data_IF_322008296746
#
_entry.id   IF_322008296746
#
_cell.length_a   1.000
_cell.length_b   1.000
_cell.length_c   1.000
_cell.angle_alpha   90.00
_cell.angle_beta   90.00
_cell.angle_gamma   90.00
#
_symmetry.space_group_name_H-M   'P 1'
#
loop_
_entity.id
_entity.type
_entity.pdbx_description
1 polymer ?
#
# COMPACT_ATOMS: atom_id res chain seq x y z
N UNK A 1 -8.27 -18.44 -14.42
CA UNK A 1 -7.67 -19.73 -15.51
C UNK A 1 -6.91 -20.22 -14.75
N UNK A 2 -5.87 -19.69 -14.70
CA UNK A 2 -4.68 -20.37 -14.36
C UNK A 2 -4.68 -20.89 -12.83
N UNK A 3 -4.81 -19.82 -11.80
CA UNK A 3 -5.30 -20.01 -10.69
C UNK A 3 -6.24 -21.02 -10.28
N UNK A 4 -7.42 -21.36 -10.96
CA UNK A 4 -8.49 -22.24 -10.50
C UNK A 4 -7.88 -23.25 -11.14
N UNK A 5 -7.23 -23.72 -12.45
CA UNK A 5 -6.38 -24.85 -12.76
C UNK A 5 -5.22 -25.40 -12.04
N UNK A 6 -4.58 -24.57 -10.75
CA UNK A 6 -3.76 -25.18 -9.91
C UNK A 6 -4.78 -25.40 -8.59
N UNK A 7 -6.04 -25.57 -9.16
CA UNK A 7 -6.90 -25.99 -7.76
C UNK A 7 -7.08 -24.86 -6.77
N UNK A 8 -7.21 -23.39 -6.76
CA UNK A 8 -7.45 -22.42 -5.96
C UNK A 8 -8.84 -21.67 -6.28
N UNK A 9 -9.28 -21.52 -4.99
CA UNK A 9 -10.81 -21.78 -4.64
C UNK A 9 -11.03 -20.63 -3.69
N UNK A 10 -12.02 -19.78 -4.15
CA UNK A 10 -12.75 -18.44 -2.97
C UNK A 10 -12.28 -18.90 -1.55
N UNK A 11 -11.46 -18.08 -1.15
CA UNK A 11 -11.56 -17.79 0.37
C UNK A 11 -9.74 -18.68 0.69
N UNK A 12 -9.35 -19.58 -0.02
CA UNK A 12 -8.01 -19.69 -0.21
C UNK A 12 -6.65 -18.61 0.04
N UNK A 13 -5.67 -18.47 0.54
CA UNK A 13 -4.81 -17.54 0.71
C UNK A 13 -3.74 -17.72 -0.84
N UNK A 14 -3.35 -17.16 -1.16
CA UNK A 14 -2.29 -16.96 -2.34
C UNK A 14 -1.37 -15.75 -1.44
N UNK A 15 -0.34 -16.43 -1.76
CA UNK A 15 0.77 -15.37 -1.15
C UNK A 15 1.63 -14.69 -2.04
N UNK A 16 1.68 -13.40 -1.96
CA UNK A 16 2.46 -12.44 -3.84
C UNK A 16 3.72 -11.99 -2.73
N UNK A 17 4.57 -12.51 -3.76
CA UNK A 17 6.28 -11.89 -3.24
C UNK A 17 6.70 -11.69 -4.34
N UNK A 18 6.26 -10.19 -5.51
CA UNK A 18 7.02 -9.70 -6.53
C UNK A 18 7.66 -8.82 -5.77
N UNK A 19 8.17 -8.55 -7.06
CA UNK A 19 8.71 -6.65 -7.45
C UNK A 19 7.85 -6.33 -7.92
N UNK A 20 8.16 -4.56 -8.57
CA UNK A 20 7.25 -4.08 -8.55
C UNK A 20 7.33 -3.80 -10.33
N UNK A 21 6.52 -4.56 -10.46
CA UNK A 21 6.23 -5.49 -12.18
C UNK A 21 4.61 -5.26 -12.18
N UNK A 22 4.08 -5.57 -13.52
CA UNK A 22 2.93 -5.11 -13.84
C UNK A 22 2.02 -6.78 -13.28
N UNK A 23 2.90 -7.32 -13.71
CA UNK A 23 2.28 -8.89 -13.16
C UNK A 23 1.89 -9.34 -11.36
N UNK A 24 2.85 -8.21 -10.93
CA UNK A 24 1.99 -8.13 -9.46
C UNK A 24 0.85 -7.28 -9.42
N UNK A 25 0.77 -6.40 -10.07
CA UNK A 25 -0.89 -6.25 -9.91
C UNK A 25 -1.89 -7.53 -10.69
N UNK A 26 -1.94 -7.88 -11.67
CA UNK A 26 -2.56 -9.07 -12.27
C UNK A 26 -2.96 -10.01 -11.47
N UNK A 27 -1.54 -10.53 -10.60
CA UNK A 27 -1.74 -11.56 -9.42
C UNK A 27 -2.58 -10.94 -8.83
N UNK A 28 -2.55 -10.10 -7.39
CA UNK A 28 -3.41 -9.47 -6.61
C UNK A 28 -5.29 -9.08 -7.58
N UNK A 29 -5.13 -8.59 -8.85
CA UNK A 29 -6.60 -8.61 -9.21
C UNK A 29 -7.30 -9.77 -9.75
N UNK A 30 -5.86 -10.86 -10.26
CA UNK A 30 -6.64 -12.26 -10.52
C UNK A 30 -7.17 -13.05 -8.78
N UNK A 31 -6.32 -12.87 -8.09
CA UNK A 31 -6.84 -13.13 -6.96
C UNK A 31 -8.22 -12.90 -6.63
N UNK A 32 -8.28 -11.42 -6.48
CA UNK A 32 -9.70 -11.08 -5.95
C UNK A 32 -10.79 -11.35 -7.37
N UNK A 33 -10.68 -11.43 -8.01
CA UNK A 33 -11.44 -11.53 -9.48
C UNK A 33 -12.16 -13.25 -9.40
N UNK A 34 -11.53 -14.14 -8.64
CA UNK A 34 -11.92 -15.69 -8.36
C UNK A 34 -12.21 -15.53 -6.52
N UNK A 35 -12.45 -14.74 -5.99
CA UNK A 35 -12.85 -14.42 -4.44
C UNK A 35 -11.30 -15.03 -4.05
N UNK A 36 -10.18 -15.08 -4.22
CA UNK A 36 -9.32 -15.59 -3.46
C UNK A 36 -8.62 -14.47 -2.61
N UNK A 37 -8.16 -14.85 -1.67
CA UNK A 37 -7.47 -13.73 -0.43
C UNK A 37 -6.62 -13.66 -0.61
N UNK A 38 -5.37 -12.77 -1.38
CA UNK A 38 -4.09 -12.26 -1.65
C UNK A 38 -3.39 -12.28 -0.37
N UNK A 39 -2.32 -12.32 -0.41
CA UNK A 39 -1.55 -11.59 1.41
C UNK A 39 0.12 -11.28 0.19
N UNK A 40 0.49 -10.14 -0.11
CA UNK A 40 1.49 -9.59 -0.52
C UNK A 40 2.56 -9.60 0.55
N UNK A 41 3.16 -10.07 0.58
CA UNK A 41 4.67 -9.82 1.13
C UNK A 41 5.48 -9.35 0.02
N UNK A 42 5.97 -7.59 0.95
CA UNK A 42 7.37 -6.93 0.65
C UNK A 42 8.51 -7.60 0.27
N UNK A 43 8.90 -7.08 -1.51
CA UNK A 43 9.78 -8.35 -1.97
C UNK A 43 11.58 -7.51 -1.47
N UNK A 44 11.59 -6.75 -0.33
CA UNK A 44 12.95 -6.76 0.38
C UNK A 44 12.69 -7.39 2.02
N UNK A 45 11.70 -8.51 2.31
CA UNK A 45 11.84 -9.39 3.64
C UNK A 45 12.48 -10.63 3.30
N UNK A 46 13.07 -11.18 4.64
CA UNK A 46 13.93 -11.97 4.24
C UNK A 46 13.00 -13.38 4.44
N UNK A 47 13.86 -14.55 3.98
CA UNK A 47 12.95 -16.14 4.38
C UNK A 47 12.07 -16.49 5.39
N UNK A 48 12.86 -15.99 6.63
CA UNK A 48 12.39 -16.48 7.92
C UNK A 48 11.33 -15.11 7.74
N UNK A 49 11.15 -14.48 7.39
CA UNK A 49 9.67 -13.21 7.21
C UNK A 49 8.31 -13.47 6.48
N UNK A 50 9.07 -14.14 5.27
CA UNK A 50 8.04 -14.86 4.17
C UNK A 50 7.71 -16.13 4.59
N UNK A 51 8.41 -17.00 5.32
CA UNK A 51 8.05 -18.18 6.17
C UNK A 51 6.90 -17.76 7.05
N UNK A 52 6.91 -17.28 8.17
CA UNK A 52 6.34 -16.90 8.99
C UNK A 52 4.90 -16.28 8.92
N UNK A 53 4.47 -15.51 7.64
CA UNK A 53 3.32 -15.09 6.78
C UNK A 53 2.72 -15.89 5.98
N UNK A 54 3.78 -17.11 5.05
CA UNK A 54 3.08 -18.24 4.75
C UNK A 54 2.17 -19.14 5.60
N UNK A 55 2.93 -19.37 7.14
CA UNK A 55 2.91 -20.28 7.73
C UNK A 55 1.31 -19.97 8.78
N UNK A 56 1.79 -18.37 9.31
CA UNK A 56 0.32 -17.78 9.53
C UNK A 56 -1.10 -17.51 9.08
N UNK A 57 -1.25 -17.12 7.49
CA UNK A 57 -2.39 -17.22 6.34
C UNK A 57 -2.59 -18.53 6.09
N UNK A 58 -1.41 -20.08 6.59
CA UNK A 58 -1.61 -21.03 5.80
C UNK A 58 -1.88 -20.63 3.95
N UNK A 59 -1.09 -20.22 3.51
CA UNK A 59 -1.10 -19.99 2.09
C UNK A 59 -0.94 -20.97 1.33
N UNK A 60 -2.01 -21.42 0.22
CA UNK A 60 -1.90 -22.43 -0.67
C UNK A 60 -0.74 -22.76 -1.73
N UNK A 61 -0.40 -21.64 -2.21
CA UNK A 61 0.44 -21.17 -3.32
C UNK A 61 1.35 -19.70 -3.35
N UNK A 62 2.63 -19.66 -3.36
CA UNK A 62 3.32 -18.53 -4.18
C UNK A 62 3.31 -17.86 -5.09
N UNK A 63 3.07 -16.58 -5.50
CA UNK A 63 3.81 -15.80 -6.81
C UNK A 63 4.94 -15.09 -6.05
N UNK A 64 6.22 -15.84 -7.21
CA UNK A 64 7.32 -14.77 -6.89
C UNK A 64 7.42 -14.07 -8.85
N UNK A 65 8.92 -13.72 -8.52
CA UNK A 65 10.08 -13.98 -9.44
C UNK A 65 11.44 -14.33 -9.49
N UNK A 66 12.41 -14.95 -10.67
CA UNK A 66 13.25 -15.31 -10.62
C UNK A 66 14.50 -14.72 -9.78
N UNK A 67 14.35 -13.05 -10.21
CA UNK A 67 14.91 -12.18 -9.29
C UNK A 67 13.92 -10.68 -9.49
N UNK A 68 14.38 -9.94 -9.14
CA UNK A 68 13.86 -8.42 -8.62
C UNK A 68 15.00 -7.38 -9.20
N UNK A 69 14.78 -6.45 -9.84
CA UNK A 69 15.60 -5.52 -10.60
C UNK A 69 14.75 -4.03 -9.75
N UNK A 70 16.01 -3.72 -8.70
CA UNK A 70 16.38 -2.47 -8.09
C UNK A 70 17.63 -1.24 -7.81
N UNK A 71 17.61 -0.15 -8.63
CA UNK A 71 18.59 0.66 -8.70
C UNK A 71 19.75 -0.50 -9.34
N UNK A 72 19.64 -1.40 -10.27
CA UNK A 72 20.70 -1.39 -11.17
C UNK A 72 20.92 -3.38 -10.49
N UNK A 73 20.92 -3.33 -9.22
CA UNK A 73 21.29 -4.61 -8.40
C UNK A 73 19.80 -5.48 -8.69
N UNK A 74 20.21 -7.22 -9.00
CA UNK A 74 19.13 -8.08 -8.90
C UNK A 74 18.67 -8.52 -7.20
N UNK A 75 17.88 -8.65 -6.75
CA UNK A 75 17.22 -9.43 -5.30
C UNK A 75 16.39 -10.51 -5.89
N UNK A 76 17.23 -11.46 -5.17
CA UNK A 76 17.11 -13.07 -5.25
C UNK A 76 15.59 -13.90 -5.02
N UNK A 77 14.90 -13.09 -5.34
CA UNK A 77 13.24 -13.57 -4.84
C UNK A 77 13.27 -14.91 -4.61
N UNK A 78 13.14 -15.85 -6.18
CA UNK A 78 12.67 -17.06 -6.03
C UNK A 78 13.81 -17.63 -4.81
N UNK A 79 15.06 -17.47 -5.02
CA UNK A 79 16.37 -18.04 -3.80
C UNK A 79 15.56 -17.68 -2.72
N UNK A 80 14.86 -16.73 -1.90
CA UNK A 80 14.44 -16.37 -0.69
C UNK A 80 13.27 -17.26 -0.62
N UNK A 81 12.45 -17.99 -1.67
CA UNK A 81 10.91 -18.34 -1.60
C UNK A 81 11.46 -19.83 -0.81
N UNK A 82 12.92 -20.00 -2.12
CA UNK A 82 12.95 -21.39 -1.94
C UNK A 82 14.08 -21.38 -0.50
N UNK A 83 14.18 -20.73 0.19
CA UNK A 83 14.90 -20.94 2.02
C UNK A 83 13.77 -20.44 2.48
N UNK A 84 12.53 -19.89 2.56
CA UNK A 84 11.72 -20.09 3.25
C UNK A 84 10.59 -21.28 3.51
N UNK A 85 10.84 -21.94 2.10
CA UNK A 85 9.66 -23.55 2.14
C UNK A 85 10.75 -24.49 2.55
N UNK A 86 12.08 -24.05 3.18
CA UNK A 86 12.56 -25.11 3.63
C UNK A 86 12.24 -25.50 5.28
N UNK A 87 11.98 -24.31 5.83
CA UNK A 87 11.07 -24.04 7.22
C UNK A 87 9.96 -25.23 7.50
N UNK A 88 10.24 -26.26 8.42
CA UNK A 88 9.49 -27.44 8.43
C UNK A 88 8.02 -26.90 8.77
N UNK A 89 7.73 -26.18 9.36
CA UNK A 89 6.15 -25.62 9.77
C UNK A 89 5.38 -24.98 8.56
N UNK A 90 6.32 -24.82 7.21
CA UNK A 90 5.67 -24.40 6.02
C UNK A 90 5.37 -26.17 5.26
N UNK A 91 3.64 -25.62 5.42
CA UNK A 91 3.04 -27.18 4.84
C UNK A 91 1.85 -27.34 4.16
N UNK A 92 1.90 -25.80 3.78
CA UNK A 92 0.50 -25.84 2.83
C UNK A 92 0.72 -25.15 1.34
N UNK A 93 1.74 -25.31 1.02
CA UNK A 93 2.43 -25.00 -0.23
C UNK A 93 2.48 -26.02 -1.19
N UNK A 94 1.66 -25.86 -2.22
CA UNK A 94 1.56 -26.74 -3.45
C UNK A 94 2.67 -26.50 -4.46
N UNK A 95 1.94 -25.26 -5.02
CA UNK A 95 2.64 -24.69 -6.26
C UNK A 95 3.49 -23.43 -5.81
N UNK A 96 4.56 -22.84 -6.89
CA UNK A 96 5.19 -21.89 -6.65
C UNK A 96 4.96 -21.58 -8.36
N UNK A 97 4.39 -20.37 -8.14
CA UNK A 97 4.41 -19.67 -9.80
C UNK A 97 5.23 -18.26 -9.82
N UNK A 98 6.25 -18.54 -10.60
CA UNK A 98 7.87 -17.79 -11.14
C UNK A 98 7.48 -17.01 -12.09
N UNK A 99 7.13 -15.41 -11.96
CA UNK A 99 7.46 -14.83 -13.21
C UNK A 99 9.07 -14.97 -13.75
N UNK A 100 9.70 -14.92 -14.70
CA UNK A 100 10.96 -15.16 -15.29
C UNK A 100 11.15 -13.56 -15.78
N UNK A 101 12.02 -12.65 -14.94
CA UNK A 101 11.68 -11.15 -14.82
C UNK A 101 13.36 -10.88 -15.65
N UNK A 102 14.25 -11.81 -15.07
CA UNK A 102 15.53 -11.34 -15.27
C UNK A 102 16.26 -12.77 -16.06
N UNK A 103 15.76 -13.57 -16.34
CA UNK A 103 16.87 -15.18 -16.54
C UNK A 103 17.83 -15.39 -15.97
N UNK A 104 17.82 -14.59 -14.92
CA UNK A 104 18.99 -15.19 -13.90
C UNK A 104 19.01 -16.70 -13.74
N UNK A 105 20.24 -17.13 -13.43
CA UNK A 105 20.39 -18.70 -12.84
C UNK A 105 19.65 -18.85 -11.71
N UNK A 106 18.35 -19.54 -11.33
CA UNK A 106 17.45 -20.11 -10.07
C UNK A 106 17.51 -21.58 -9.71
N UNK A 107 17.45 -21.77 -8.84
CA UNK A 107 17.18 -23.54 -8.44
C UNK A 107 15.76 -23.79 -8.57
N UNK A 108 15.38 -24.85 -9.44
CA UNK A 108 13.86 -25.37 -9.83
C UNK A 108 13.87 -26.69 -9.10
N UNK A 109 12.62 -26.96 -8.91
CA UNK A 109 12.07 -27.57 -8.04
C UNK A 109 10.70 -28.52 -8.68
N UNK A 110 11.31 -29.23 -9.35
CA UNK A 110 9.85 -30.00 -10.20
C UNK A 110 8.98 -30.31 -9.76
N UNK A 111 7.47 -30.07 -10.79
CA UNK A 111 6.18 -30.14 -10.41
C UNK A 111 5.94 -29.12 -9.20
N UNK A 112 6.82 -28.63 -8.62
CA UNK A 112 6.58 -27.36 -7.48
C UNK A 112 6.78 -26.34 -7.86
N UNK A 113 7.77 -26.16 -8.82
CA UNK A 113 7.80 -25.04 -9.28
C UNK A 113 7.27 -24.67 -11.11
N UNK A 114 6.80 -23.77 -10.83
CA UNK A 114 6.10 -23.40 -12.47
C UNK A 114 6.21 -21.86 -12.88
N UNK A 115 6.47 -21.95 -14.33
CA UNK A 115 6.79 -20.88 -14.89
C UNK A 115 5.46 -20.04 -15.22
N UNK A 116 5.57 -18.70 -15.12
CA UNK A 116 4.51 -17.79 -15.38
C UNK A 116 3.90 -18.01 -16.86
N UNK A 117 4.71 -17.77 -17.50
CA UNK A 117 4.84 -17.64 -18.86
C UNK A 117 3.87 -18.92 -19.73
N UNK A 118 4.56 -19.73 -19.43
CA UNK A 118 3.98 -20.96 -19.98
C UNK A 118 2.66 -21.65 -19.20
N UNK A 119 2.19 -21.29 -18.15
CA UNK A 119 1.05 -21.26 -17.53
C UNK A 119 -0.34 -20.47 -18.23
N UNK A 120 0.33 -18.94 -18.10
CA UNK A 120 -0.32 -17.83 -19.17
C UNK A 120 -0.74 -17.92 -20.36
N UNK A 121 -0.15 -18.47 -21.34
CA UNK A 121 0.16 -19.06 -23.02
C UNK A 121 -0.97 -20.29 -23.25
N UNK A 122 -1.41 -20.84 -21.89
CA UNK A 122 -1.85 -22.08 -22.06
C UNK A 122 -3.03 -21.74 -21.67
N UNK A 123 -3.89 -20.85 -20.67
CA UNK A 123 -4.64 -20.39 -20.13
C UNK A 123 -6.40 -19.81 -20.63
N UNK A 124 -7.24 -19.64 -20.98
CA UNK A 124 -8.22 -18.85 -21.47
C UNK A 124 -8.24 -17.32 -21.26
N UNK A 125 -8.20 -16.26 -22.09
CA UNK A 125 -8.36 -14.96 -21.96
C UNK A 125 -9.58 -14.47 -21.54
N UNK A 126 -10.56 -15.61 -21.94
CA UNK A 126 -11.74 -15.30 -20.99
C UNK A 126 -12.55 -16.13 -19.81
N UNK A 127 -13.08 -14.78 -18.68
CA UNK A 127 -13.65 -15.74 -17.66
C UNK A 127 -14.38 -14.46 -17.33
N UNK A 128 -15.29 -15.24 -16.24
CA UNK A 128 -16.03 -14.39 -16.14
C UNK A 128 -16.08 -14.08 -14.33
N UNK A 129 -16.27 -13.10 -13.77
CA UNK A 129 -15.99 -12.73 -12.55
C UNK A 129 -16.84 -13.73 -11.15
N UNK A 130 -15.91 -14.03 -10.05
CA UNK A 130 -16.88 -14.61 -9.33
C UNK A 130 -17.71 -13.61 -8.67
N UNK A 131 -19.08 -14.27 -8.23
CA UNK A 131 -19.91 -12.95 -7.32
C UNK A 131 -19.27 -12.87 -5.63
N UNK A 132 -19.24 -12.11 -5.11
CA UNK A 132 -18.68 -11.74 -4.06
C UNK A 132 -19.62 -10.74 -3.26
N UNK A 133 -19.81 -11.36 -1.57
CA UNK A 133 -20.01 -10.18 -0.81
C UNK A 133 -19.19 -9.28 -0.46
N UNK A 134 -20.28 -8.07 0.21
CA UNK A 134 -19.63 -6.96 0.61
C UNK A 134 -18.56 -7.22 2.07
N UNK A 135 -18.89 -7.95 2.61
CA UNK A 135 -18.67 -8.44 3.61
C UNK A 135 -17.04 -10.09 3.74
N UNK A 136 -16.62 -10.53 2.17
CA UNK A 136 -15.78 -11.47 1.78
C UNK A 136 -14.53 -11.22 2.06
N UNK A 137 -13.62 -11.54 2.26
CA UNK A 137 -12.44 -10.80 2.91
C UNK A 137 -11.93 -10.98 1.20
N UNK A 138 -11.11 -9.72 1.14
CA UNK A 138 -10.05 -9.74 -0.22
C UNK A 138 -9.01 -9.91 0.06
N UNK A 139 -7.79 -9.23 1.35
CA UNK A 139 -6.56 -9.80 1.32
C UNK A 139 -6.38 -9.43 2.49
N UNK A 140 -5.34 -10.03 2.89
CA UNK A 140 -4.46 -10.09 3.80
C UNK A 140 -2.90 -9.04 4.12
N UNK A 141 -3.00 -8.14 5.13
CA UNK A 141 -1.48 -7.23 4.93
C UNK A 141 -0.87 -7.84 6.42
N UNK A 142 0.20 -8.50 6.14
CA UNK A 142 1.24 -8.46 7.35
C UNK A 142 2.00 -7.06 8.09
N UNK A 143 1.51 -6.79 9.10
CA UNK A 143 2.31 -5.48 9.99
C UNK A 143 2.70 -6.09 11.05
N UNK A 144 3.72 -5.19 10.90
CA UNK A 144 4.71 -5.18 12.33
C UNK A 144 3.46 -5.10 14.03
N UNK A 145 3.71 -6.29 14.73
CA UNK A 145 3.16 -6.27 15.82
C UNK A 145 4.55 -5.85 17.17
N UNK A 146 3.72 -5.52 18.50
CA UNK A 146 4.63 -4.87 19.34
C UNK A 146 5.27 -5.96 20.25
N UNK A 147 4.28 -7.53 20.24
CA UNK A 147 5.11 -8.50 20.25
C UNK A 147 5.53 -9.45 19.32
N UNK A 148 5.89 -8.75 18.81
CA UNK A 148 6.95 -9.88 17.43
C UNK A 148 6.58 -10.28 16.36
N UNK A 149 5.48 -11.26 16.91
CA UNK A 149 4.30 -11.82 15.90
C UNK A 149 3.97 -10.84 14.63
N UNK A 150 4.11 -10.83 13.66
CA UNK A 150 3.28 -10.31 12.36
C UNK A 150 1.58 -10.17 13.02
N UNK A 151 1.29 -9.31 12.46
CA UNK A 151 -0.14 -9.14 12.31
C UNK A 151 -0.94 -9.39 10.87
N UNK A 152 -1.86 -10.14 10.71
CA UNK A 152 -2.73 -10.22 9.74
C UNK A 152 -3.59 -9.26 9.39
N UNK A 153 -3.39 -8.02 9.22
CA UNK A 153 -4.67 -7.36 8.83
C UNK A 153 -5.63 -7.60 7.73
N UNK A 154 -6.56 -7.77 7.75
CA UNK A 154 -7.77 -8.13 7.17
C UNK A 154 -9.12 -7.43 6.40
N UNK A 155 -8.95 -6.92 5.29
CA UNK A 155 -9.89 -6.21 4.55
C UNK A 155 -11.07 -6.91 3.98
N UNK A 156 -12.15 -6.47 3.74
CA UNK A 156 -13.28 -7.08 3.01
C UNK A 156 -13.39 -6.17 2.10
N UNK A 157 -14.21 -7.06 0.94
CA UNK A 157 -14.66 -6.46 -0.99
C UNK A 157 -15.11 -5.33 -0.45
N UNK A 158 -16.19 -4.79 -0.02
CA UNK A 158 -17.12 -3.89 -0.80
C UNK A 158 -16.68 -2.55 0.05
N UNK A 159 -16.61 -2.28 1.58
CA UNK A 159 -16.35 -1.15 2.38
C UNK A 159 -14.80 -0.95 2.13
N UNK A 160 -14.01 -1.54 1.79
CA UNK A 160 -12.51 -1.33 0.95
C UNK A 160 -12.50 0.02 0.11
N UNK A 161 -13.26 -1.07 -1.07
CA UNK A 161 -13.06 -0.74 -2.23
C UNK A 161 -13.64 0.81 -2.38
N UNK A 162 -14.64 0.72 -1.87
CA UNK A 162 -15.81 1.94 -1.91
C UNK A 162 -14.67 3.24 -1.46
N UNK A 163 -14.50 2.95 -0.11
CA UNK A 163 -13.10 3.97 0.65
C UNK A 163 -12.00 4.15 0.04
N UNK A 164 -11.67 3.07 -0.63
CA UNK A 164 -10.17 3.68 -1.66
C UNK A 164 -10.27 4.50 -2.80
N UNK A 165 -11.55 4.08 -3.43
CA UNK A 165 -12.07 4.42 -4.65
C UNK A 165 -12.27 6.51 -4.30
N UNK A 166 -13.14 6.60 -3.04
CA UNK A 166 -13.59 7.73 -2.72
C UNK A 166 -12.67 8.80 -2.11
N UNK A 167 -11.39 8.39 -1.71
CA UNK A 167 -10.52 8.94 -1.05
C UNK A 167 -9.53 9.37 -2.02
N UNK A 168 -9.26 8.38 -2.79
CA UNK A 168 -8.50 8.69 -4.15
C UNK A 168 -9.19 9.59 -4.83
N UNK A 169 -10.55 9.71 -5.54
CA UNK A 169 -10.66 10.68 -5.98
C UNK A 169 -10.94 11.88 -5.46
N UNK A 170 -11.78 12.29 -4.22
CA UNK A 170 -11.64 13.86 -3.73
C UNK A 170 -10.01 13.84 -3.26
N UNK A 171 -9.29 13.12 -2.83
CA UNK A 171 -7.88 13.64 -1.74
C UNK A 171 -7.11 14.36 -3.12
N UNK A 172 -6.84 13.23 -4.29
CA UNK A 172 -6.30 13.77 -5.74
C UNK A 172 -6.83 14.22 -6.66
N UNK A 173 -8.21 15.12 -6.29
CA UNK A 173 -9.08 15.62 -7.21
C UNK A 173 -8.69 15.00 -8.48
N UNK A 174 -9.02 13.76 -8.72
CA UNK A 174 -8.46 13.00 -9.63
C UNK A 174 -9.85 13.00 -11.08
N UNK A 175 -9.52 13.81 -12.12
CA UNK A 175 -10.28 13.72 -13.19
C UNK A 175 -10.01 12.69 -14.24
N UNK A 176 -10.98 12.40 -15.12
CA UNK A 176 -10.82 11.34 -15.84
C UNK A 176 -9.70 12.05 -17.51
N UNK A 177 -8.12 11.08 -17.53
CA UNK A 177 -7.20 11.39 -18.38
C UNK A 177 -6.22 12.19 -17.45
N UNK A 178 -6.03 12.07 -16.49
CA UNK A 178 -5.08 12.07 -15.65
C UNK A 178 -3.88 11.12 -15.18
N UNK A 179 -2.49 11.33 -15.25
CA UNK A 179 -1.65 10.34 -14.93
C UNK A 179 -1.33 10.58 -13.42
N UNK A 180 -1.39 9.32 -13.13
CA UNK A 180 -1.30 9.81 -11.73
C UNK A 180 -0.40 8.35 -11.11
N UNK A 181 0.56 8.95 -10.33
CA UNK A 181 2.01 7.98 -9.96
C UNK A 181 1.65 8.40 -8.41
N UNK A 182 1.78 6.80 -7.79
CA UNK A 182 2.20 6.63 -6.54
C UNK A 182 3.66 5.81 -6.18
N UNK A 183 3.97 6.37 -5.38
CA UNK A 183 5.75 5.70 -5.21
C UNK A 183 5.96 4.65 -4.50
N UNK A 184 4.87 4.36 -3.72
CA UNK A 184 4.57 3.08 -2.85
C UNK A 184 4.81 1.85 -3.32
N UNK A 185 5.46 1.32 -3.06
CA UNK A 185 5.96 -0.65 -3.34
C UNK A 185 4.18 -1.01 -2.78
N UNK A 186 3.95 -2.09 -3.70
CA UNK A 186 3.25 -3.29 -3.56
C UNK A 186 2.78 -3.84 -2.45
N UNK A 187 3.72 -4.12 -1.73
CA UNK A 187 4.02 -4.87 -0.58
C UNK A 187 3.75 -3.52 0.59
N UNK A 188 3.10 -2.98 0.38
CA UNK A 188 2.29 -1.80 1.51
C UNK A 188 1.15 -1.90 1.13
N UNK A 189 0.27 -1.19 2.41
CA UNK A 189 -1.17 -1.04 1.88
C UNK A 189 -0.93 0.37 0.99
N UNK A 190 -0.18 1.52 0.75
CA UNK A 190 0.09 2.62 0.32
C UNK A 190 -0.37 1.69 -1.29
N UNK A 191 0.56 1.08 -1.58
CA UNK A 191 0.54 -0.01 -2.87
C UNK A 191 -0.94 -0.28 -3.22
N UNK A 192 -1.41 -1.44 -2.07
CA UNK A 192 -3.14 -1.65 -2.22
C UNK A 192 -3.74 -0.83 -2.71
N UNK A 193 -4.39 0.24 -1.63
CA UNK A 193 -5.16 1.50 -1.73
C UNK A 193 -5.12 2.28 -3.41
N UNK A 194 -3.15 2.67 -3.06
CA UNK A 194 -2.94 3.81 -3.44
C UNK A 194 -2.05 3.58 -5.14
N UNK A 195 -1.74 2.68 -5.35
CA UNK A 195 -1.21 2.50 -6.76
C UNK A 195 -2.58 1.27 -7.66
N UNK A 196 -3.05 0.62 -6.98
CA UNK A 196 -3.71 -0.33 -7.23
C UNK A 196 -5.53 -0.28 -7.46
N UNK A 197 -6.20 -0.31 -6.14
CA UNK A 197 -7.48 -0.18 -5.95
C UNK A 197 -8.02 0.94 -6.65
N UNK A 198 -8.07 2.21 -5.61
CA UNK A 198 -8.54 2.98 -5.72
C UNK A 198 -8.45 3.98 -6.74
N UNK A 199 -7.33 3.62 -7.66
CA UNK A 199 -6.63 4.36 -8.83
C UNK A 199 -7.39 3.87 -10.10
N UNK A 200 -7.83 1.98 -9.91
CA UNK A 200 -8.26 1.68 -11.22
C UNK A 200 -9.68 1.24 -11.19
N UNK A 201 -10.40 1.28 -9.46
CA UNK A 201 -11.62 1.53 -9.12
C UNK A 201 -12.00 2.65 -10.07
N UNK A 202 -11.55 4.13 -10.15
CA UNK A 202 -11.95 5.04 -10.79
C UNK A 202 -11.36 5.21 -12.21
N UNK A 203 -11.16 4.32 -12.84
CA UNK A 203 -10.50 4.24 -14.28
C UNK A 203 -8.99 5.44 -14.71
N UNK A 204 -8.29 5.20 -13.56
CA UNK A 204 -7.15 5.92 -14.15
C UNK A 204 -6.35 5.12 -14.32
N UNK A 205 -5.28 6.17 -14.99
CA UNK A 205 -3.88 5.77 -15.41
C UNK A 205 -2.98 5.94 -14.39
N UNK A 206 -3.12 4.47 -13.59
CA UNK A 206 -1.52 4.43 -12.71
C UNK A 206 -0.39 4.27 -13.22
N UNK A 207 0.58 4.67 -12.71
CA UNK A 207 2.47 4.49 -12.90
C UNK A 207 3.09 3.78 -11.74
N UNK A 208 2.97 2.23 -12.01
CA UNK A 208 4.21 1.73 -11.82
C UNK A 208 5.31 1.70 -11.81
N UNK A 209 6.58 2.24 -10.65
CA UNK A 209 7.90 2.00 -10.67
C UNK A 209 8.83 0.96 -10.34
N UNK A 210 9.53 0.87 -11.10
CA UNK A 210 10.53 -0.72 -10.48
C UNK A 210 11.49 -0.33 -9.86
N UNK A 211 11.93 0.94 -9.98
CA UNK A 211 13.35 1.75 -9.44
C UNK A 211 13.11 2.38 -8.23
N UNK A 212 14.10 2.93 -7.89
CA UNK A 212 14.06 4.09 -6.67
C UNK A 212 14.22 5.53 -7.11
N UNK A 213 13.87 6.85 -6.77
CA UNK A 213 13.47 7.67 -6.92
C UNK A 213 14.44 8.77 -6.64
N UNK A 214 15.86 8.28 -6.87
CA UNK A 214 17.55 9.00 -6.83
C UNK A 214 18.27 8.09 -7.74
N UNK A 215 17.84 6.88 -8.66
CA UNK A 215 19.22 6.28 -9.59
C UNK A 215 18.34 6.20 -11.37
N UNK A 216 19.24 6.12 -12.39
CA UNK A 216 20.92 6.67 -11.65
C UNK A 216 21.29 7.65 -11.16
N UNK A 217 20.57 8.93 -10.97
CA UNK A 217 20.61 10.25 -10.24
C UNK A 217 19.57 10.95 -9.72
N UNK A 218 20.01 11.71 -8.47
CA UNK A 218 18.36 12.42 -8.05
C UNK A 218 17.45 12.78 -8.98
N UNK A 219 17.62 13.43 -10.14
CA UNK A 219 16.77 13.93 -11.04
C UNK A 219 15.49 12.93 -11.53
N UNK A 220 15.89 11.71 -10.89
CA UNK A 220 15.06 10.10 -11.63
C UNK A 220 13.97 10.46 -11.51
N UNK A 221 12.71 10.99 -10.35
CA UNK A 221 11.83 11.22 -10.41
C UNK A 221 11.46 12.49 -10.60
N UNK A 222 11.64 13.49 -10.79
CA UNK A 222 11.13 13.95 -11.72
C UNK A 222 11.38 14.25 -13.36
N UNK A 223 12.67 13.03 -13.50
CA UNK A 223 12.21 12.94 -14.84
C UNK A 223 11.48 11.69 -15.26
N UNK A 224 10.72 10.72 -14.40
CA UNK A 224 9.50 10.07 -15.06
C UNK A 224 8.67 11.20 -14.58
N UNK A 225 8.13 12.28 -13.91
CA UNK A 225 7.35 12.90 -14.16
C UNK A 225 7.11 13.30 -15.69
N UNK A 226 8.49 13.99 -15.87
CA UNK A 226 8.40 14.81 -17.13
C UNK A 226 7.74 13.70 -18.55
N UNK A 227 8.55 12.65 -18.15
CA UNK A 227 8.63 11.25 -19.24
C UNK A 227 7.38 11.19 -19.95
N UNK A 228 6.38 11.04 -18.61
CA UNK A 228 5.23 10.28 -18.78
C UNK A 228 3.90 11.83 -18.27
N UNK A 229 4.33 12.92 -18.22
CA UNK A 229 3.31 13.74 -18.33
C UNK A 229 2.84 13.55 -17.00
N UNK A 230 3.23 13.33 -15.40
CA UNK A 230 2.61 13.02 -14.32
C UNK A 230 1.68 14.13 -13.57
N UNK A 231 0.61 13.72 -13.67
CA UNK A 231 -0.20 14.82 -12.62
C UNK A 231 -0.30 14.85 -11.59
N UNK A 232 -0.39 13.78 -11.00
CA UNK A 232 -0.40 13.72 -9.68
C UNK A 232 0.62 12.52 -8.87
N UNK A 233 1.63 13.28 -8.03
CA UNK A 233 2.34 12.58 -7.60
C UNK A 233 1.82 12.34 -6.11
N UNK A 234 2.20 10.45 -5.52
CA UNK A 234 2.24 10.52 -4.16
C UNK A 234 3.22 9.85 -3.77
N UNK A 235 3.98 10.47 -2.70
CA UNK A 235 5.62 9.94 -2.17
C UNK A 235 5.65 10.12 -0.96
N UNK A 236 6.82 9.26 0.07
CA UNK A 236 6.97 8.98 1.12
C UNK A 236 7.76 10.12 1.77
N UNK A 237 7.98 11.26 2.85
CA UNK A 237 8.60 12.17 3.47
C UNK A 237 10.08 11.59 3.37
N UNK A 238 10.36 10.23 3.64
CA UNK A 238 11.82 9.55 3.17
C UNK A 238 12.24 9.77 2.07
N UNK A 239 11.39 10.07 0.74
CA UNK A 239 12.05 9.71 -0.72
C UNK A 239 12.18 11.62 -0.57
N UNK A 240 11.35 12.57 0.05
CA UNK A 240 11.25 13.86 0.07
C UNK A 240 12.32 14.30 0.28
N UNK A 241 13.20 13.87 1.73
CA UNK A 241 14.54 14.08 2.63
C UNK A 241 15.67 13.87 1.64
N UNK A 242 15.56 12.62 0.82
CA UNK A 242 16.35 12.22 0.36
C UNK A 242 17.01 13.09 -0.55
N UNK A 243 15.80 13.23 -1.51
CA UNK A 243 15.90 13.96 -2.67
C UNK A 243 16.59 15.87 -1.87
N UNK A 244 15.87 16.10 -1.16
CA UNK A 244 16.37 17.75 -0.66
C UNK A 244 17.64 18.03 -0.18
N UNK A 245 18.34 16.43 0.33
CA UNK A 245 19.62 16.94 0.41
C UNK A 245 20.66 16.76 -0.50
N UNK A 246 20.33 16.54 -1.91
CA UNK A 246 21.21 16.17 -2.96
C UNK A 246 20.29 17.87 -3.55
N UNK A 247 19.80 18.85 -3.13
CA UNK A 247 19.63 20.07 -3.41
C UNK A 247 18.78 19.90 -4.95
N UNK A 248 19.05 21.05 -5.54
CA UNK A 248 18.86 21.48 -7.01
C UNK A 248 19.15 19.82 -8.13
N UNK A 249 19.92 19.11 -7.82
CA UNK A 249 20.07 17.68 -8.58
C UNK A 249 18.99 16.97 -8.62
N UNK A 250 17.82 16.83 -7.46
CA UNK A 250 16.26 16.68 -7.66
C UNK A 250 16.16 16.72 -8.96
N UNK A 251 16.07 18.48 -9.38
CA UNK A 251 15.03 18.72 -10.50
C UNK A 251 15.98 19.85 -11.50
N UNK A 252 17.60 19.48 -11.89
CA UNK A 252 18.47 19.89 -12.89
C UNK A 252 17.77 19.32 -13.99
N UNK A 253 17.22 20.12 -15.15
CA UNK A 253 17.17 19.68 -16.68
C UNK A 253 15.38 18.95 -16.62
N UNK A 254 14.84 19.17 -15.56
CA UNK A 254 13.73 18.84 -15.55
C UNK A 254 12.67 19.58 -15.54
N UNK A 255 11.50 19.76 -16.23
CA UNK A 255 10.20 20.78 -16.13
C UNK A 255 8.98 20.59 -15.13
N UNK A 256 8.48 19.84 -14.86
CA UNK A 256 7.24 19.39 -13.99
C UNK A 256 6.13 19.92 -13.89
N UNK A 257 6.01 20.47 -15.00
CA UNK A 257 4.74 21.64 -15.11
C UNK A 257 3.51 20.58 -15.19
N UNK A 258 3.39 19.35 -15.79
CA UNK A 258 2.29 18.42 -15.59
C UNK A 258 2.15 18.45 -14.30
N UNK A 259 2.35 18.46 -13.48
CA UNK A 259 2.19 17.94 -12.13
C UNK A 259 0.71 19.53 -11.80
N UNK A 260 -0.30 18.88 -11.09
CA UNK A 260 -1.29 19.85 -10.09
C UNK A 260 -1.16 19.72 -8.77
N UNK A 261 -1.07 18.33 -8.58
CA UNK A 261 -1.55 17.77 -7.15
C UNK A 261 0.07 16.83 -6.47
N UNK A 262 0.52 17.39 -5.40
CA UNK A 262 1.65 16.12 -4.58
C UNK A 262 0.71 15.93 -3.37
N UNK A 263 1.30 14.53 -3.18
CA UNK A 263 0.91 14.11 -1.32
C UNK A 263 2.30 13.42 -1.06
N UNK A 264 1.98 13.07 0.23
CA UNK A 264 2.81 12.93 0.94
C UNK A 264 2.39 11.97 2.50
N UNK A 265 2.97 10.62 2.72
CA UNK A 265 2.44 9.99 3.49
C UNK A 265 3.41 8.72 3.71
N UNK A 266 2.87 8.37 5.08
CA UNK A 266 3.23 7.39 6.00
C UNK A 266 4.15 7.53 6.69
N UNK A 267 4.53 8.67 7.12
CA UNK A 267 5.44 9.32 8.36
C UNK A 267 5.08 11.02 8.22
N UNK A 268 5.19 11.74 9.49
CA UNK A 268 5.25 13.07 9.58
C UNK A 268 6.14 13.94 8.78
N UNK A 269 5.70 15.02 7.70
CA UNK A 269 6.81 15.75 7.15
C UNK A 269 6.91 16.74 7.88
N UNK A 270 8.35 16.89 8.34
CA UNK A 270 8.40 18.61 8.86
C UNK A 270 8.38 19.84 7.37
N UNK A 271 7.96 20.87 8.43
CA UNK A 271 7.87 21.80 7.67
C UNK A 271 8.60 22.25 6.43
N UNK A 272 9.97 21.93 7.04
CA UNK A 272 11.13 22.02 6.16
C UNK A 272 11.21 21.45 4.78
N UNK A 273 10.78 19.78 5.05
CA UNK A 273 10.71 19.18 3.51
C UNK A 273 9.37 19.38 3.35
N UNK A 274 8.44 19.61 3.67
CA UNK A 274 6.97 20.38 2.97
C UNK A 274 6.90 21.40 2.42
N UNK A 275 8.08 22.58 2.51
CA UNK A 275 8.06 23.42 2.06
C UNK A 275 9.14 22.75 0.41
N UNK A 276 9.90 22.78 0.63
CA UNK A 276 10.71 22.04 -0.65
C UNK A 276 10.29 21.21 -0.98
N UNK A 277 9.66 20.19 -0.88
CA UNK A 277 8.57 19.65 -1.83
C UNK A 277 7.51 20.45 -2.54
N UNK A 278 7.11 21.19 -2.05
CA UNK A 278 5.82 21.96 -2.44
C UNK A 278 6.76 23.14 -3.92
N UNK A 279 7.86 24.05 -3.35
CA UNK A 279 8.99 24.92 -3.94
C UNK A 279 9.44 24.55 -4.80
N UNK A 280 10.00 22.92 -4.69
CA UNK A 280 11.15 22.21 -5.69
C UNK A 280 10.43 21.67 -6.87
N UNK A 281 9.41 20.60 -6.40
CA UNK A 281 8.95 19.59 -6.97
C UNK A 281 7.39 20.03 -7.56
N UNK A 282 6.93 20.90 -7.03
CA UNK A 282 5.51 21.24 -7.52
C UNK A 282 5.62 23.04 -7.70
N UNK A 283 6.65 23.51 -7.71
CA UNK A 283 6.88 24.61 -8.61
C UNK A 283 5.90 25.53 -8.01
N UNK A 284 6.12 25.81 -6.54
CA UNK A 284 4.94 26.41 -6.18
C UNK A 284 3.41 26.65 -6.53
N UNK A 285 3.34 25.67 -7.32
CA UNK A 285 1.99 25.52 -8.16
C UNK A 285 0.88 24.94 -7.56
N UNK A 286 1.39 23.46 -6.61
CA UNK A 286 1.09 22.18 -6.90
C UNK A 286 0.24 22.26 -5.32
N UNK A 287 -0.96 21.91 -4.78
CA UNK A 287 -1.11 21.87 -3.51
C UNK A 287 -0.54 20.73 -2.89
N UNK A 288 0.25 20.83 -1.76
CA UNK A 288 0.36 19.38 -0.79
C UNK A 288 -0.19 18.40 -0.26
N UNK A 289 -1.32 17.55 -0.34
CA UNK A 289 -2.44 16.35 0.84
C UNK A 289 -1.47 15.77 1.31
N UNK A 290 -1.27 15.76 2.63
CA UNK A 290 -0.39 15.21 3.92
C UNK A 290 -1.62 14.35 3.89
N UNK A 291 -1.18 13.14 3.69
CA UNK A 291 -2.51 12.20 4.41
C UNK A 291 -2.47 11.21 5.32
N UNK A 292 -2.63 11.34 6.41
CA UNK A 292 -2.25 10.67 7.79
C UNK A 292 -4.05 9.39 7.34
N UNK A 293 -2.81 8.01 8.01
CA UNK A 293 -3.89 6.89 7.54
C UNK A 293 -2.93 5.84 8.29
N UNK A 294 -3.74 4.51 8.11
CA UNK A 294 -2.76 3.16 8.71
C UNK A 294 -3.29 2.02 7.84
N UNK A 295 -2.62 1.38 8.29
CA UNK A 295 -2.67 -0.37 6.84
C UNK A 295 -4.42 -0.71 7.82
N UNK A 296 -4.39 -0.52 8.99
CA UNK A 296 -5.81 -0.86 9.53
C UNK A 296 -6.80 -0.18 9.24
N UNK A 297 -6.83 1.13 8.67
CA UNK A 297 -8.08 2.12 7.60
C UNK A 297 -8.12 1.92 6.86
N UNK A 298 -7.32 1.29 5.63
CA UNK A 298 -7.65 0.73 4.71
C UNK A 298 -7.20 2.26 3.56
N UNK A 299 -8.00 3.43 4.20
CA UNK A 299 -7.97 4.33 3.51
C UNK A 299 -7.54 5.41 4.31
N UNK A 300 -7.55 7.04 3.69
CA UNK A 300 -7.56 8.52 4.07
C UNK A 300 -8.08 8.86 5.52
N UNK A 301 -7.67 8.91 5.93
CA UNK A 301 -8.60 8.71 7.37
C UNK A 301 -8.43 11.07 8.05
N UNK A 302 -7.20 11.60 7.95
CA UNK A 302 -7.17 13.11 8.16
C UNK A 302 -6.39 13.35 6.86
N UNK A 303 -7.01 14.16 5.81
CA UNK A 303 -6.04 14.85 4.97
C UNK A 303 -6.76 16.23 4.34
N UNK A 304 -6.03 17.22 4.27
CA UNK A 304 -6.61 18.44 2.95
C UNK A 304 -7.20 17.65 2.02
N UNK A 305 -8.36 18.15 1.12
CA UNK A 305 -8.80 18.62 0.16
C UNK A 305 -8.11 20.11 -0.84
N UNK A 306 -7.84 19.23 -1.96
CA UNK A 306 -6.85 20.98 -2.63
C UNK A 306 -7.64 21.54 -3.63
N UNK A 307 -8.88 21.79 -3.41
CA UNK A 307 -9.58 22.65 -3.74
C UNK A 307 -10.38 23.49 -2.47
N UNK A 308 -10.61 22.85 -1.34
CA UNK A 308 -11.40 22.99 -0.07
C UNK A 308 -10.48 23.77 1.22
N UNK A 309 -9.12 23.13 1.55
CA UNK A 309 -8.46 23.24 2.73
C UNK A 309 -7.63 24.05 2.20
N UNK A 310 -7.15 25.09 3.13
CA UNK A 310 -6.44 26.11 3.09
C UNK A 310 -4.43 24.97 4.06
N UNK A 311 -3.67 25.22 3.48
CA UNK A 311 -2.81 24.05 3.93
C UNK A 311 -1.97 24.76 4.89
N UNK A 312 -1.06 24.43 6.25
CA UNK A 312 -0.24 24.41 7.02
C UNK A 312 0.90 23.39 7.04
N UNK A 313 2.39 23.68 7.13
CA UNK A 313 3.41 22.87 5.99
C UNK A 313 3.20 21.70 7.40
N UNK A 314 2.91 20.55 7.24
CA UNK A 314 3.24 19.57 8.37
C UNK A 314 2.12 18.86 8.91
N UNK A 315 0.94 19.74 8.55
CA UNK A 315 -0.48 19.19 9.35
C UNK A 315 -1.18 18.52 8.12
N UNK A 316 -2.23 17.50 8.68
CA UNK A 316 -2.74 16.57 8.11
C UNK A 316 -4.33 17.37 7.87
N UNK A 317 -4.47 17.98 8.47
CA UNK A 317 -5.60 19.14 8.44
C UNK A 317 -7.08 18.20 9.33
N UNK A 318 -8.16 18.31 8.21
CA UNK A 318 -9.01 17.90 8.49
C UNK A 318 -9.66 16.46 8.65
N UNK A 319 -10.51 16.32 9.06
CA UNK A 319 -11.21 14.66 8.75
C UNK A 319 -11.75 14.43 7.57
N UNK A 320 -11.53 13.13 7.35
CA UNK A 320 -12.30 12.51 6.13
C UNK A 320 -13.61 12.21 5.86
N UNK A 321 -14.34 12.40 5.00
CA UNK A 321 -15.86 11.85 5.26
C UNK A 321 -16.18 10.53 5.71
N UNK A 322 -16.79 10.62 7.07
CA UNK A 322 -17.28 9.56 7.77
C UNK A 322 -15.91 9.23 8.59
N UNK A 323 -14.89 10.12 8.89
CA UNK A 323 -14.25 9.87 10.20
C UNK A 323 -14.53 10.73 11.27
N UNK A 324 -14.46 10.58 12.33
CA UNK A 324 -14.83 11.49 13.91
C UNK A 324 -13.83 10.86 14.79
N UNK A 325 -12.58 11.82 14.52
CA UNK A 325 -11.17 11.70 15.37
C UNK A 325 -11.59 12.46 16.73
N UNK A 326 -11.12 12.05 17.66
CA UNK A 326 -10.86 12.70 18.77
C UNK A 326 -9.66 12.28 19.53
N UNK A 327 -9.78 13.86 20.58
CA UNK A 327 -8.44 13.42 21.45
C UNK A 327 -8.68 13.04 22.77
N UNK A 328 -8.23 12.00 23.48
CA UNK A 328 -8.21 11.93 24.99
C UNK A 328 -7.19 12.00 25.34
N UNK A 329 -7.09 11.95 27.23
CA UNK A 329 -6.21 11.71 27.87
C UNK A 329 -5.75 10.23 28.13
N UNK A 330 -4.72 10.11 29.25
CA UNK A 330 -3.96 8.43 29.46
C UNK A 330 -5.53 8.00 29.89
N UNK A 331 -6.18 8.30 30.29
CA UNK A 331 -7.54 7.91 31.32
C UNK A 331 -8.99 7.52 30.37
N UNK A 332 -8.78 8.31 28.83
CA UNK A 332 -10.01 8.31 27.93
C UNK A 332 -10.84 9.29 28.04
N UNK A 333 -10.80 10.17 28.34
CA UNK A 333 -11.38 11.40 28.89
C UNK A 333 -11.29 12.41 27.59
N UNK A 334 -12.26 12.59 26.60
CA UNK A 334 -12.00 13.59 25.48
C UNK A 334 -11.80 14.87 25.89
N UNK A 335 -10.59 15.33 25.21
CA UNK A 335 -10.42 16.77 25.35
C UNK A 335 -10.68 17.51 24.42
N UNK A 336 -11.27 19.06 24.26
CA UNK A 336 -11.76 19.97 23.80
C UNK A 336 -10.90 21.11 23.10
N UNK A 337 -11.30 21.81 21.96
CA UNK A 337 -10.49 22.79 21.03
C UNK A 337 -8.93 22.91 20.97
N UNK A 338 -8.00 23.56 21.11
CA UNK A 338 -6.69 23.23 21.04
C UNK A 338 -6.23 22.60 22.07
N UNK A 339 -5.37 21.32 21.68
CA UNK A 339 -4.85 20.20 22.79
C UNK A 339 -4.35 19.57 22.27
N UNK A 340 -3.85 18.53 22.76
CA UNK A 340 -2.89 17.47 22.40
C UNK A 340 -3.29 16.06 23.35
N UNK A 341 -3.20 14.95 22.55
CA UNK A 341 -3.72 14.02 23.50
C UNK A 341 -3.15 12.49 22.59
N UNK A 342 -4.11 11.29 22.93
CA UNK A 342 -4.34 10.49 21.81
C UNK A 342 -4.86 9.96 20.91
N UNK A 343 -4.78 9.96 19.57
CA UNK A 343 -5.81 10.05 18.69
C UNK A 343 -6.59 8.73 18.49
N UNK A 344 -8.03 8.94 18.84
CA UNK A 344 -8.95 7.77 18.78
C UNK A 344 -10.05 8.03 17.17
N UNK A 345 -10.23 7.35 16.92
CA UNK A 345 -11.48 7.34 16.32
C UNK A 345 -12.79 6.72 16.61
N UNK A 346 -14.03 7.68 16.82
CA UNK A 346 -14.82 7.79 17.56
C UNK A 346 -16.55 6.44 16.70
N UNK A 347 -16.08 6.35 15.72
CA UNK A 347 -17.21 5.53 14.79
C UNK A 347 -16.50 5.12 13.83
N UNK A 348 -17.09 4.08 13.15
CA UNK A 348 -16.75 2.82 11.73
C UNK A 348 -16.75 4.04 10.68
N UNK A 349 -15.79 3.75 9.81
CA UNK A 349 -15.73 3.86 8.81
C UNK A 349 -15.82 2.48 7.34
N UNK A 350 -15.52 3.16 6.13
CA UNK A 350 -16.05 1.81 5.22
C UNK A 350 -14.78 0.71 4.84
N UNK A 351 -13.60 1.60 4.69
CA UNK A 351 -12.69 1.01 4.80
C UNK A 351 -11.79 0.62 6.10
N UNK A 352 -12.25 0.40 7.23
CA UNK A 352 -11.86 -0.18 8.51
C UNK A 352 -11.28 -1.39 8.14
N UNK A 353 -10.63 -1.98 8.66
CA UNK A 353 -10.18 -3.20 8.89
C UNK A 353 -11.01 -4.19 9.21
N UNK A 354 -11.42 -5.78 9.01
CA UNK A 354 -12.18 -6.19 9.82
C UNK A 354 -12.03 -6.96 11.18
N UNK A 355 -10.76 -7.52 10.83
CA UNK A 355 -9.79 -8.00 11.99
C UNK A 355 -8.49 -8.14 11.84
N UNK A 356 -7.85 -8.97 12.74
CA UNK A 356 -6.72 -10.16 12.25
C UNK A 356 -6.83 -11.24 12.09
N UNK A 357 -6.32 -11.68 11.02
CA UNK A 357 -6.38 -12.97 10.13
C UNK A 357 -6.29 -13.88 11.74
N UNK A 358 -7.51 -15.25 11.51
CA UNK A 358 -7.11 -15.93 12.62
C UNK A 358 -7.24 -15.96 13.99
N UNK A 359 -7.40 -14.39 13.95
CA UNK A 359 -7.13 -13.97 15.81
C UNK A 359 -7.88 -12.35 16.17
N UNK A 360 -8.90 -12.81 16.11
CA UNK A 360 -10.10 -11.11 16.36
C UNK A 360 -9.89 -11.08 18.09
N UNK A 361 -9.76 -11.97 18.94
CA UNK A 361 -9.21 -11.29 20.26
C UNK A 361 -8.23 -10.36 19.92
N UNK A 362 -7.29 -10.90 19.39
CA UNK A 362 -5.71 -10.02 19.77
C UNK A 362 -6.22 -8.45 18.65
N UNK A 363 -7.18 -8.79 18.04
CA UNK A 363 -7.58 -7.81 16.91
C UNK A 363 -8.56 -6.38 18.17
N UNK A 364 -9.56 -7.04 18.89
CA UNK A 364 -9.83 -5.80 19.83
C UNK A 364 -9.47 -5.41 21.13
N UNK A 365 -8.40 -6.48 21.32
CA UNK A 365 -7.18 -6.42 22.89
C UNK A 365 -6.40 -5.01 22.28
N UNK A 366 -6.33 -5.09 20.58
CA UNK A 366 -4.76 -4.18 20.00
C UNK A 366 -5.52 -3.03 19.82
N UNK A 367 -6.93 -2.91 19.72
CA UNK A 367 -7.44 -1.40 18.33
C UNK A 367 -8.44 -0.92 19.51
N UNK A 368 -9.06 -1.74 20.24
CA UNK A 368 -10.33 -1.50 20.97
C UNK A 368 -10.85 -1.52 22.92
N UNK A 369 -9.41 -1.99 23.53
CA UNK A 369 -9.23 -2.47 24.29
C UNK A 369 -8.93 -1.16 25.76
N UNK A 370 -7.82 -0.01 24.87
CA UNK A 370 -7.12 0.73 25.63
C UNK A 370 -8.30 1.88 26.11
N UNK A 371 -9.03 2.36 25.02
CA UNK A 371 -10.16 3.54 24.90
C UNK A 371 -11.86 2.54 24.72
N UNK A 372 -12.28 2.23 25.55
CA UNK A 372 -13.62 1.43 25.39
C UNK A 372 -14.32 2.21 24.09
N UNK A 373 -15.36 1.64 23.37
CA UNK A 373 -16.20 1.68 22.27
C UNK A 373 -15.68 2.86 21.26
N UNK A 374 -13.74 2.67 21.30
CA UNK A 374 -13.16 3.69 20.09
C UNK A 374 -12.07 3.04 19.40
N UNK A 375 -11.87 3.38 18.20
CA UNK A 375 -10.29 2.90 17.64
C UNK A 375 -9.28 3.80 18.00
N UNK A 376 -8.33 3.10 18.60
CA UNK A 376 -7.04 3.41 18.79
C UNK A 376 -6.06 3.10 18.36
N UNK A 377 -5.10 4.41 17.65
CA UNK A 377 -4.66 4.18 16.34
C UNK A 377 -2.73 4.04 16.76
N UNK A 378 -2.70 4.26 18.31
CA UNK A 378 -1.67 4.27 18.94
C UNK A 378 -0.91 5.28 18.31
N UNK A 379 -0.83 6.35 17.88
CA UNK A 379 -0.18 7.36 17.23
C UNK A 379 -1.07 9.21 18.66
N UNK A 380 -0.04 9.89 18.98
CA UNK A 380 -0.33 10.76 19.64
C UNK A 380 -1.12 11.82 18.37
N UNK A 381 -1.33 13.31 18.88
CA UNK A 381 -1.81 14.07 17.79
C UNK A 381 -1.64 15.35 18.79
N UNK A 382 -1.81 16.46 18.06
CA UNK A 382 -2.45 18.03 18.53
C UNK A 382 -3.33 17.78 17.46
N UNK A 383 -4.70 19.03 18.32
CA UNK A 383 -5.67 19.78 17.50
C UNK A 383 -4.96 21.34 17.96
N UNK A 384 -5.38 22.18 16.52
CA UNK A 384 -5.07 23.67 16.73
C UNK A 384 -6.33 24.62 16.92
N UNK A 385 -6.06 25.43 16.96
CA UNK A 385 -6.96 26.53 17.17
C UNK A 385 -8.16 26.73 16.17
N UNK A 386 -7.93 25.99 14.92
CA UNK A 386 -8.73 26.20 13.74
C UNK A 386 -9.33 24.85 13.62
N UNK A 387 -9.19 23.97 14.48
CA UNK A 387 -9.35 22.62 14.11
C UNK A 387 -8.60 21.88 13.63
N UNK A 388 -6.99 22.05 13.15
CA UNK A 388 -5.97 21.08 12.18
C UNK A 388 -5.18 20.57 12.98
N UNK A 389 -5.26 18.91 12.76
CA UNK A 389 -4.22 17.52 13.21
C UNK A 389 -3.28 17.66 12.85
#
# INVERSE_FOLDING_TARGET
>A
NTLLELGIKKGDVVAIYMPMVPEAAVAMLACARIGAVHSVIFGGFSPEAVAGRIIDSNSRLVITSDEGVRAGRSIPLKKNVDDALKNPNVTSIEHVVVLKRTGGKIDWQEGRDLWWHDLIEQASDQHQAEEMNAEDPLFILYTSGSTGKPKGVLHTTGGYLVYAALTFKYVFDYHPGDIYWCTADVGWVTGHSYLLYGPLACGATTLMFEGVPNWPTPARMAQVVDKHQVNILYTAPTAIRALMAEGDKAIEGTDRSSLRILGSVGEPINPEAWEWYWKKIGNEKCPVVDTWWQTETGGFMITPLPGATELKAGSATRPFFGVQPALVDNEGNPLEGATEGSLVITDSWPGQARTLFGDHERFEQTYFSTFKNMYFSGDGARRDEDGYY
#
